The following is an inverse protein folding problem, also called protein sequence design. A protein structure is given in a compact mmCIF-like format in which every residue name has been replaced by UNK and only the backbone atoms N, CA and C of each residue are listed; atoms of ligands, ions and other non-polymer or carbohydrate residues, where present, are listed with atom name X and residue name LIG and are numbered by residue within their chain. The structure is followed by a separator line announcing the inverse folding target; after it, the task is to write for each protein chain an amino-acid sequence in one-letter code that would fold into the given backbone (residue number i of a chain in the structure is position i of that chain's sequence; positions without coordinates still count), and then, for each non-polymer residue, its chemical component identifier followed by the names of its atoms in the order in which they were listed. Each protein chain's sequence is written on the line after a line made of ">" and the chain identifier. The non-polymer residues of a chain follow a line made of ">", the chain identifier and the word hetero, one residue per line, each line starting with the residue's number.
data_IF_883770825313
#
_entry.id   IF_883770825313
#
_cell.length_a   1.000
_cell.length_b   1.000
_cell.length_c   1.000
_cell.angle_alpha   90.00
_cell.angle_beta   90.00
_cell.angle_gamma   90.00
#
_symmetry.space_group_name_H-M   'P 1'
#
loop_
_entity.id
_entity.type
_entity.pdbx_description
1 polymer ?
#
# COMPACT_ATOMS: atom_id res chain seq x y z
N UNK A 1 -15.18 -6.93 -5.48
CA UNK A 1 -15.54 -7.43 -4.51
C UNK A 1 -16.23 -5.99 -3.24
N UNK A 2 -17.59 -6.35 -3.04
CA UNK A 2 -17.88 -5.79 -1.97
C UNK A 2 -17.61 -6.17 -0.80
N UNK A 3 -16.78 -5.30 0.00
CA UNK A 3 -16.29 -5.84 1.71
C UNK A 3 -14.87 -7.31 1.26
N UNK A 4 -13.86 -6.63 2.01
CA UNK A 4 -13.07 -7.75 1.91
C UNK A 4 -12.66 -8.77 3.08
N UNK A 5 -12.04 -9.48 3.17
CA UNK A 5 -11.65 -10.74 4.22
C UNK A 5 -11.37 -10.20 5.94
N UNK A 6 -10.38 -8.55 5.43
CA UNK A 6 -9.70 -8.08 6.59
C UNK A 6 -11.00 -7.05 7.33
N UNK A 7 -12.31 -7.18 6.45
CA UNK A 7 -13.16 -6.29 7.44
C UNK A 7 -14.09 -6.82 8.37
N UNK A 8 -14.03 -7.96 8.24
CA UNK A 8 -14.83 -9.50 9.45
C UNK A 8 -13.82 -9.15 10.28
N UNK A 9 -12.81 -8.92 10.79
CA UNK A 9 -11.93 -8.30 11.64
C UNK A 9 -12.40 -7.25 12.70
N UNK A 10 -13.02 -6.56 12.00
CA UNK A 10 -13.85 -5.11 12.29
C UNK A 10 -15.07 -5.14 13.60
N UNK A 11 -16.09 -6.66 13.12
CA UNK A 11 -17.23 -6.95 13.43
C UNK A 11 -17.06 -7.93 14.81
N UNK A 12 -15.77 -8.83 14.91
CA UNK A 12 -15.64 -9.83 15.68
C UNK A 12 -14.28 -9.39 16.72
N UNK A 13 -14.64 -10.34 18.29
CA UNK A 13 -13.43 -9.87 19.04
C UNK A 13 -11.92 -10.48 18.66
N UNK A 14 -10.83 -9.63 19.27
CA UNK A 14 -9.79 -9.75 18.48
C UNK A 14 -9.09 -11.42 18.24
N UNK A 15 -9.67 -12.10 20.14
CA UNK A 15 -9.31 -12.96 20.40
C UNK A 15 -9.72 -14.41 19.31
N UNK A 16 -11.15 -14.05 19.12
CA UNK A 16 -11.95 -14.90 17.89
C UNK A 16 -11.39 -14.66 16.30
N UNK A 17 -10.79 -13.64 16.32
CA UNK A 17 -10.19 -13.76 14.58
C UNK A 17 -9.02 -14.64 14.85
N UNK A 18 -8.13 -14.21 16.03
CA UNK A 18 -6.92 -14.75 15.71
C UNK A 18 -7.52 -16.46 15.90
N UNK A 19 -8.37 -17.00 16.63
CA UNK A 19 -8.40 -18.33 16.81
C UNK A 19 -9.15 -18.73 15.42
N UNK A 20 -9.98 -18.13 14.80
CA UNK A 20 -10.07 -18.52 13.25
C UNK A 20 -9.21 -18.73 12.18
N UNK A 21 -8.28 -17.64 12.37
CA UNK A 21 -7.02 -17.50 11.67
C UNK A 21 -5.72 -18.84 11.63
N UNK A 22 -5.92 -19.13 12.98
CA UNK A 22 -5.15 -20.21 13.16
C UNK A 22 -6.05 -21.80 12.67
N UNK A 23 -6.86 -21.57 13.06
CA UNK A 23 -7.80 -23.02 12.52
C UNK A 23 -7.70 -23.15 11.00
N UNK A 24 -7.76 -21.82 10.44
CA UNK A 24 -7.94 -21.93 8.93
C UNK A 24 -6.47 -22.28 8.50
N UNK A 25 -5.35 -21.89 9.39
CA UNK A 25 -3.69 -21.87 8.85
C UNK A 25 -3.67 -20.47 8.06
N UNK A 26 -4.19 -19.51 8.10
CA UNK A 26 -4.50 -18.39 7.06
C UNK A 26 -3.41 -17.21 8.30
N UNK A 27 -3.39 -16.54 7.38
CA UNK A 27 -2.11 -15.24 8.54
C UNK A 27 -3.15 -13.75 7.88
N UNK A 28 -2.87 -12.78 8.65
CA UNK A 28 -3.44 -11.71 8.50
C UNK A 28 -2.72 -11.20 7.14
N UNK A 29 -1.49 -11.49 7.39
CA UNK A 29 -0.94 -10.68 6.45
C UNK A 29 -1.05 -11.56 4.48
N UNK A 30 -1.38 -12.68 5.00
CA UNK A 30 -1.74 -13.60 3.49
C UNK A 30 -3.10 -12.82 2.79
N UNK A 31 -4.04 -12.96 4.06
CA UNK A 31 -5.43 -11.96 3.76
C UNK A 31 -5.45 -10.63 3.97
N UNK A 32 -4.55 -9.53 3.56
CA UNK A 32 -4.44 -8.37 3.18
C UNK A 32 -3.56 -8.00 2.06
N UNK A 33 -2.74 -8.96 1.81
CA UNK A 33 -1.85 -8.68 0.89
C UNK A 33 -1.37 -9.61 -0.13
N UNK A 34 -2.21 -10.75 -0.76
CA UNK A 34 -2.01 -11.35 -1.12
C UNK A 34 -3.54 -11.77 -1.57
N UNK A 35 -5.00 -11.24 -1.22
CA UNK A 35 -6.01 -12.00 -1.60
C UNK A 35 -6.82 -11.09 -2.44
N UNK A 36 -6.48 -9.81 -2.49
CA UNK A 36 -6.89 -8.75 -3.57
C UNK A 36 -5.76 -7.88 -4.24
N UNK A 37 -5.90 -7.53 -5.43
CA UNK A 37 -4.67 -6.99 -6.70
C UNK A 37 -4.99 -5.70 -5.86
N UNK A 38 -5.98 -4.82 -5.83
CA UNK A 38 -6.16 -3.84 -4.76
C UNK A 38 -7.17 -3.46 -3.81
N UNK A 39 -7.04 -2.86 -2.84
CA UNK A 39 -8.05 -2.00 -1.98
C UNK A 39 -8.09 -0.49 -2.49
N UNK A 40 -9.75 -0.31 -2.44
CA UNK A 40 -10.03 0.87 -2.88
C UNK A 40 -11.24 1.00 -1.17
N UNK A 41 -10.96 2.09 -0.36
CA UNK A 41 -11.45 2.52 0.84
C UNK A 41 -12.05 3.42 0.51
N UNK A 42 -13.16 3.56 0.16
CA UNK A 42 -14.42 4.81 0.49
C UNK A 42 -14.55 5.35 1.44
N UNK A 43 -13.95 6.38 1.63
CA UNK A 43 -14.78 7.00 3.33
C UNK A 43 -16.13 7.15 3.33
N UNK A 44 -16.44 6.67 4.51
CA UNK A 44 -17.88 7.36 4.59
C UNK A 44 -18.49 8.17 4.38
N UNK A 45 -20.00 8.48 3.89
CA UNK A 45 -20.46 9.84 4.06
C UNK A 45 -20.65 10.46 5.29
N UNK A 46 -20.75 8.82 6.72
CA UNK A 46 -20.64 10.65 7.91
C UNK A 46 -19.62 11.20 8.25
N UNK A 47 -17.96 11.02 6.75
CA UNK A 47 -17.22 11.94 7.33
C UNK A 47 -16.89 13.21 5.87
N UNK A 48 -17.61 14.26 6.16
CA UNK A 48 -17.46 15.19 5.03
C UNK A 48 -18.31 15.17 3.68
N UNK A 49 -19.78 14.41 4.21
CA UNK A 49 -20.56 14.18 3.61
C UNK A 49 -21.86 14.05 4.19
N UNK A 50 -21.99 14.59 5.25
CA UNK A 50 -22.76 13.85 6.49
C UNK A 50 -24.38 14.20 6.36
N UNK A 51 -24.58 15.25 5.08
CA UNK A 51 -25.69 15.50 4.74
C UNK A 51 -26.62 14.37 3.77
N UNK A 52 -25.86 13.32 3.41
CA UNK A 52 -26.11 12.52 2.36
C UNK A 52 -25.91 11.06 3.24
N UNK A 53 -25.60 11.11 4.62
CA UNK A 53 -26.09 10.33 5.38
C UNK A 53 -26.76 9.86 5.92
N UNK A 54 -27.97 9.05 6.04
CA UNK A 54 -28.88 8.59 6.08
C UNK A 54 -28.86 7.04 6.51
N UNK A 55 -29.96 6.83 7.66
CA UNK A 55 -30.48 5.42 7.98
C UNK A 55 -31.63 4.98 6.84
N UNK A 56 -32.01 6.21 6.37
CA UNK A 56 -33.51 5.64 5.52
C UNK A 56 -33.05 4.73 4.24
N UNK A 57 -32.26 5.05 3.54
CA UNK A 57 -32.24 4.64 2.52
C UNK A 57 -31.04 2.73 2.84
N UNK A 58 -31.16 2.22 3.92
CA UNK A 58 -30.73 1.26 4.23
C UNK A 58 -30.90 0.23 5.68
N UNK A 59 -31.76 -0.71 5.29
CA UNK A 59 -32.55 -1.22 6.45
C UNK A 59 -31.67 -1.90 7.36
N UNK A 60 -29.98 -2.32 6.88
CA UNK A 60 -29.15 -2.72 8.09
C UNK A 60 -28.27 -1.88 8.20
N UNK A 61 -28.35 -0.66 8.22
CA UNK A 61 -27.71 0.71 8.86
C UNK A 61 -28.37 0.67 10.06
N UNK A 62 -27.64 0.87 11.15
CA UNK A 62 -28.16 1.05 12.25
C UNK A 62 -26.84 2.03 13.02
N UNK A 63 -26.03 2.24 12.43
CA UNK A 63 -24.78 2.74 12.89
C UNK A 63 -24.94 4.79 12.99
N UNK A 64 -25.00 5.09 14.31
CA UNK A 64 -24.86 6.89 13.97
C UNK A 64 -23.65 7.56 13.64
N UNK A 65 -23.50 8.69 13.48
CA UNK A 65 -22.20 9.68 12.42
C UNK A 65 -21.00 8.93 12.62
N UNK A 66 -21.13 9.00 14.82
CA UNK A 66 -19.94 8.59 15.32
C UNK A 66 -19.48 7.34 14.86
N UNK A 67 -20.24 6.54 15.00
CA UNK A 67 -20.53 4.78 15.48
C UNK A 67 -19.88 4.59 13.61
N UNK A 68 -20.57 5.38 13.03
CA UNK A 68 -19.61 5.01 11.66
C UNK A 68 -18.36 5.29 11.28
N UNK A 69 -17.90 6.42 11.80
CA UNK A 69 -16.49 7.20 11.41
C UNK A 69 -15.73 6.31 12.30
N UNK A 70 -15.74 5.79 13.40
CA UNK A 70 -15.21 5.05 14.29
C UNK A 70 -14.51 3.25 13.43
N UNK A 71 -15.84 2.87 12.91
CA UNK A 71 -15.92 1.94 12.16
C UNK A 71 -15.33 1.64 10.87
N UNK A 72 -15.43 3.42 10.25
CA UNK A 72 -14.69 3.49 8.86
C UNK A 72 -13.09 3.54 9.44
N UNK A 73 -12.31 4.26 10.17
CA UNK A 73 -11.30 4.21 10.34
C UNK A 73 -10.71 2.87 10.61
N UNK A 74 -11.49 2.25 12.11
CA UNK A 74 -10.88 0.45 12.07
C UNK A 74 -11.02 -0.18 11.28
N UNK A 75 -11.52 -0.11 9.82
CA UNK A 75 -11.52 -0.92 8.64
C UNK A 75 -10.32 -0.32 7.93
N UNK A 76 -10.28 0.95 7.81
CA UNK A 76 -9.03 1.49 7.18
C UNK A 76 -7.80 0.89 7.32
N UNK A 77 -8.22 0.74 9.18
CA UNK A 77 -6.42 0.46 9.80
C UNK A 77 -6.17 -0.90 9.54
N UNK A 78 -7.39 -1.99 9.33
CA UNK A 78 -7.29 -3.03 9.33
C UNK A 78 -6.72 -3.43 7.82
N UNK A 79 -6.80 -2.50 6.98
CA UNK A 79 -6.35 -2.86 5.10
C UNK A 79 -4.60 -2.03 5.34
N UNK A 80 -4.30 -1.05 6.29
CA UNK A 80 -3.15 -0.43 6.58
C UNK A 80 -1.77 -1.29 6.40
N UNK A 81 -1.50 -1.07 5.46
CA UNK A 81 0.25 -2.01 5.10
C UNK A 81 -0.58 -2.46 3.56
N UNK A 82 -1.78 -2.48 3.15
CA UNK A 82 -1.86 -3.87 1.76
C UNK A 82 -0.90 -2.72 0.67
N UNK A 83 -0.24 -3.59 -0.29
CA UNK A 83 0.65 -2.86 -0.98
C UNK A 83 0.03 -1.87 -2.23
N UNK A 84 -1.29 -2.09 -2.29
CA UNK A 84 -2.27 -1.08 -3.29
C UNK A 84 -3.78 -0.64 -2.69
N UNK A 85 -2.96 0.29 -1.42
CA UNK A 85 -4.49 0.90 -1.03
C UNK A 85 -4.71 2.18 -1.60
N UNK A 86 -6.04 2.58 -1.99
CA UNK A 86 -6.18 3.76 -2.49
C UNK A 86 -7.15 4.32 -1.20
N UNK A 87 -7.15 5.35 -0.78
CA UNK A 87 -8.42 6.21 -0.03
C UNK A 87 -8.92 7.08 -1.35
N UNK A 88 -10.48 7.21 -1.47
CA UNK A 88 -11.20 7.97 -1.84
C UNK A 88 -11.82 8.75 -0.78
N UNK A 89 -11.66 9.77 -0.84
CA UNK A 89 -12.38 10.54 0.30
C UNK A 89 -13.48 11.71 -0.48
N UNK A 90 -14.48 12.29 0.58
CA UNK A 90 -15.62 12.72 0.61
C UNK A 90 -15.51 14.50 0.46
N UNK A 91 -14.86 14.97 -0.48
CA UNK A 91 -13.61 16.43 -0.38
C UNK A 91 -13.92 16.85 -2.08
N UNK A 92 -14.89 16.21 -2.82
CA UNK A 92 -15.12 16.05 -3.93
C UNK A 92 -16.51 16.01 -4.05
N UNK A 93 -17.35 16.52 -5.49
CA UNK A 93 -18.80 15.90 -5.66
C UNK A 93 -18.66 14.00 -5.80
N UNK A 94 -20.08 13.52 -5.69
CA UNK A 94 -20.37 12.20 -5.85
C UNK A 94 -19.29 11.65 -7.37
N UNK A 95 -20.03 12.62 -8.77
CA UNK A 95 -18.94 12.41 -9.82
C UNK A 95 -17.96 11.92 -9.72
N UNK A 96 -17.12 12.81 -9.14
CA UNK A 96 -15.55 13.35 -8.94
C UNK A 96 -14.78 11.76 -7.96
N UNK A 97 -15.85 11.85 -6.96
CA UNK A 97 -15.32 10.48 -6.23
C UNK A 97 -15.74 9.31 -7.00
N UNK A 98 -16.72 8.88 -8.19
CA UNK A 98 -16.57 8.00 -8.59
C UNK A 98 -15.28 7.73 -9.42
N UNK A 99 -14.68 8.95 -10.24
CA UNK A 99 -14.15 9.00 -10.85
C UNK A 99 -12.48 8.51 -10.59
N UNK A 100 -12.49 8.92 -9.03
CA UNK A 100 -11.00 8.55 -8.64
C UNK A 100 -11.08 7.15 -8.30
N UNK A 101 -12.34 6.33 -7.64
CA UNK A 101 -12.75 4.80 -7.98
C UNK A 101 -12.05 4.12 -9.28
N UNK A 102 -13.04 5.07 -10.28
CA UNK A 102 -12.30 4.26 -11.30
C UNK A 102 -11.53 4.28 -11.97
N UNK A 103 -10.26 5.80 -11.70
CA UNK A 103 -9.26 5.41 -12.08
C UNK A 103 -8.12 4.94 -11.30
N UNK A 104 -8.61 4.30 -9.79
CA UNK A 104 -7.47 3.40 -8.83
C UNK A 104 -7.75 1.91 -9.50
N UNK A 105 -9.18 1.69 -9.87
CA UNK A 105 -8.95 0.53 -10.79
C UNK A 105 -8.75 0.48 -12.28
N UNK A 106 -8.13 1.39 -12.99
CA UNK A 106 -7.17 1.51 -14.33
C UNK A 106 -5.98 1.20 -14.15
N UNK A 107 -5.57 1.74 -12.80
CA UNK A 107 -4.00 2.13 -12.06
C UNK A 107 -3.79 0.48 -12.27
N UNK A 108 -4.65 -0.21 -11.47
CA UNK A 108 -4.59 -1.57 -11.12
C UNK A 108 -4.61 -2.35 -12.07
N UNK A 109 -5.37 -2.40 -12.91
CA UNK A 109 -5.37 -3.02 -14.28
C UNK A 109 -4.14 -2.94 -15.58
N UNK A 110 -3.39 -1.97 -15.12
CA UNK A 110 -2.51 -1.62 -15.78
C UNK A 110 -3.30 -0.76 -17.42
N UNK A 111 -4.29 -0.49 -17.59
CA UNK A 111 -5.19 -0.38 -18.55
C UNK A 111 -4.55 1.65 -18.45
N UNK A 112 -4.68 2.00 -19.72
CA UNK A 112 -4.21 2.83 -20.46
C UNK A 112 -3.31 4.13 -19.17
N UNK A 113 -1.95 4.09 -19.50
CA UNK A 113 -0.89 5.29 -18.72
C UNK A 113 -1.35 6.65 -18.55
N UNK A 114 -2.25 7.30 -19.79
CA UNK A 114 -2.53 8.55 -19.85
C UNK A 114 -4.09 8.89 -19.03
N UNK A 115 -4.41 8.12 -18.21
CA UNK A 115 -5.19 7.93 -17.10
C UNK A 115 -4.76 8.35 -15.78
N UNK A 116 -3.37 7.96 -16.22
CA UNK A 116 -2.63 8.25 -14.26
C UNK A 116 -2.40 9.44 -13.65
N UNK A 117 -3.44 10.09 -12.83
CA UNK A 117 -3.15 11.25 -12.48
C UNK A 117 -1.94 11.43 -10.88
N UNK A 118 -2.12 9.93 -10.35
CA UNK A 118 -1.49 10.26 -9.09
C UNK A 118 0.05 9.88 -9.38
N UNK A 119 0.97 10.48 -8.83
CA UNK A 119 1.98 10.37 -8.81
C UNK A 119 3.04 9.92 -7.68
N UNK A 120 3.60 8.74 -7.78
CA UNK A 120 4.31 8.62 -6.18
C UNK A 120 5.52 9.35 -5.87
N UNK A 121 5.19 10.45 -4.80
CA UNK A 121 6.72 10.97 -4.31
C UNK A 121 6.99 10.04 -3.48
N UNK A 122 8.55 10.69 -3.46
CA UNK A 122 9.64 10.37 -2.58
C UNK A 122 10.58 11.10 -2.15
N UNK A 123 10.75 11.20 -0.71
CA UNK A 123 10.83 12.20 0.39
C UNK A 123 12.33 11.37 1.11
N UNK A 124 13.57 12.34 1.52
CA UNK A 124 14.30 11.52 2.28
C UNK A 124 13.62 12.13 4.08
N UNK A 125 13.50 11.59 4.68
CA UNK A 125 13.24 11.63 5.55
C UNK A 125 13.81 11.44 7.15
N UNK A 126 13.91 12.12 7.74
CA UNK A 126 14.04 11.50 9.55
C UNK A 126 13.07 11.77 10.58
N UNK A 127 12.42 10.46 10.90
CA UNK A 127 11.11 10.08 11.65
C UNK A 127 11.88 10.54 13.25
N UNK A 128 11.08 11.45 14.05
CA UNK A 128 11.13 12.19 15.15
C UNK A 128 9.91 11.25 16.32
N UNK A 129 10.79 9.76 17.01
CA UNK A 129 10.07 9.68 17.83
C UNK A 129 9.24 8.23 16.95
N UNK A 130 8.87 7.94 17.93
CA UNK A 130 7.31 6.70 17.06
C UNK A 130 6.32 6.85 16.30
N UNK A 131 6.10 6.33 15.02
CA UNK A 131 5.05 6.23 14.30
C UNK A 131 4.03 6.20 15.00
N UNK A 132 2.61 6.57 15.32
CA UNK A 132 1.50 6.17 16.12
C UNK A 132 0.83 5.66 14.98
N UNK A 133 0.25 4.05 15.50
CA UNK A 133 -0.44 3.24 14.38
C UNK A 133 -0.03 2.36 13.65
N UNK A 134 1.27 2.55 13.04
CA UNK A 134 1.68 2.40 11.86
C UNK A 134 1.88 0.83 11.88
N UNK A 135 1.60 -0.08 10.63
CA UNK A 135 1.57 -1.56 10.39
C UNK A 135 3.35 -1.62 9.99
N UNK A 136 4.27 -2.80 10.68
CA UNK A 136 5.33 -2.63 10.27
C UNK A 136 5.07 -3.75 9.00
N UNK A 137 6.63 -3.48 8.15
CA UNK A 137 6.41 -4.71 7.15
C UNK A 137 7.88 -5.02 6.85
N UNK A 138 8.43 -6.23 7.20
CA UNK A 138 9.35 -6.69 6.31
C UNK A 138 9.56 -6.70 5.25
N UNK A 139 10.43 -6.48 4.41
CA UNK A 139 10.56 -6.00 2.82
C UNK A 139 11.92 -6.40 2.40
N UNK A 140 12.28 -7.39 1.98
CA UNK A 140 13.53 -7.47 1.27
C UNK A 140 12.93 -7.85 -0.55
N UNK A 141 13.95 -6.67 -1.18
CA UNK A 141 13.46 -6.50 -2.64
C UNK A 141 14.88 -6.60 -3.52
N UNK A 142 14.77 -7.27 -4.75
CA UNK A 142 16.15 -6.81 -5.31
C UNK A 142 15.36 -6.79 -6.83
N UNK A 143 16.53 -6.09 -7.77
CA UNK A 143 16.20 -5.57 -9.14
C UNK A 143 17.66 -6.83 -9.84
N UNK A 144 16.61 -7.14 -10.98
CA UNK A 144 17.44 -7.83 -11.91
C UNK A 144 17.44 -7.23 -13.21
N UNK A 145 18.04 -7.27 -14.10
CA UNK A 145 18.13 -6.42 -15.46
C UNK A 145 18.23 -7.26 -16.23
N UNK A 146 17.14 -7.45 -17.20
CA UNK A 146 17.58 -8.37 -18.50
C UNK A 146 17.73 -8.58 -19.35
N UNK A 147 18.68 -9.19 -20.23
CA UNK A 147 18.84 -8.92 -21.53
C UNK A 147 17.97 -8.46 -22.81
N UNK A 148 16.65 -8.45 -22.38
CA UNK A 148 15.62 -7.59 -23.56
C UNK A 148 15.72 -6.05 -23.07
N UNK A 149 16.61 -5.67 -22.30
CA UNK A 149 16.23 -4.51 -21.52
C UNK A 149 15.21 -4.05 -20.93
N UNK A 150 14.73 -4.88 -20.35
CA UNK A 150 13.36 -5.16 -18.91
C UNK A 150 14.35 -5.06 -17.67
N UNK A 151 13.75 -4.64 -16.71
CA UNK A 151 13.48 -5.00 -15.39
C UNK A 151 13.15 -6.07 -14.67
N UNK A 152 13.54 -6.69 -13.85
CA UNK A 152 12.35 -7.29 -12.71
C UNK A 152 13.07 -7.40 -11.32
N UNK A 153 12.04 -6.43 -10.33
CA UNK A 153 12.03 -6.45 -9.16
C UNK A 153 11.23 -7.97 -8.61
N UNK A 154 11.85 -8.98 -7.61
CA UNK A 154 11.22 -9.71 -6.85
C UNK A 154 11.09 -8.81 -5.48
N UNK A 155 10.36 -9.49 -4.75
CA UNK A 155 9.86 -8.90 -3.47
C UNK A 155 9.48 -9.90 -2.65
N UNK A 156 9.90 -10.17 -1.16
CA UNK A 156 9.55 -10.71 -0.49
C UNK A 156 8.45 -10.06 0.68
N UNK A 157 7.67 -9.97 0.85
CA UNK A 157 6.96 -8.77 2.05
C UNK A 157 6.16 -9.50 3.08
N UNK A 158 6.40 -9.14 4.27
CA UNK A 158 5.41 -10.01 5.69
C UNK A 158 6.30 -9.56 6.88
N UNK A 159 6.02 -10.44 8.03
CA UNK A 159 6.46 -9.69 9.38
C UNK A 159 6.16 -11.50 9.78
N UNK A 160 7.14 -11.91 10.77
CA UNK A 160 7.24 -12.64 11.83
C UNK A 160 6.96 -14.16 11.09
N UNK A 161 7.67 -14.91 10.20
CA UNK A 161 7.96 -15.52 9.47
C UNK A 161 6.32 -15.86 8.47
N UNK A 162 5.66 -15.20 8.28
CA UNK A 162 4.58 -15.18 7.54
C UNK A 162 4.95 -14.10 6.11
N UNK A 163 5.11 -14.75 5.40
CA UNK A 163 5.60 -13.80 3.46
C UNK A 163 4.80 -14.16 3.05
N UNK A 164 4.46 -13.14 1.82
CA UNK A 164 4.16 -13.24 0.31
C UNK A 164 5.14 -12.62 -0.90
N UNK A 165 5.18 -13.35 -1.71
CA UNK A 165 6.52 -13.04 -2.89
C UNK A 165 5.46 -12.59 -4.13
N UNK A 166 6.03 -11.77 -4.70
CA UNK A 166 5.98 -10.67 -5.78
C UNK A 166 7.12 -10.44 -6.80
N UNK A 167 6.61 -10.60 -7.94
CA UNK A 167 7.39 -10.23 -9.05
C UNK A 167 6.84 -9.03 -9.89
N UNK A 168 7.46 -8.31 -10.14
CA UNK A 168 7.35 -6.64 -10.75
C UNK A 168 8.14 -7.22 -11.93
N UNK A 169 7.52 -6.93 -13.34
CA UNK A 169 8.28 -6.57 -14.70
C UNK A 169 8.32 -5.43 -15.07
N UNK A 170 8.92 -4.48 -15.33
CA UNK A 170 9.07 -3.12 -16.31
C UNK A 170 9.70 -3.37 -17.52
N UNK A 171 8.93 -3.44 -18.70
CA UNK A 171 9.26 -3.25 -19.92
C UNK A 171 9.28 -2.06 -20.53
N UNK A 172 10.29 -1.97 -21.49
CA UNK A 172 10.50 -0.52 -22.32
C UNK A 172 9.48 -0.74 -23.47
N UNK A 173 8.80 -0.29 -23.56
CA UNK A 173 7.68 0.01 -25.06
C UNK A 173 8.00 1.61 -25.61
N UNK A 174 8.92 1.55 -26.77
CA UNK A 174 8.61 2.89 -27.25
C UNK A 174 9.23 4.07 -26.19
N UNK A 175 8.59 5.10 -25.84
CA UNK A 175 8.70 6.05 -24.92
C UNK A 175 7.88 5.82 -23.65
N UNK A 176 7.61 4.62 -23.46
CA UNK A 176 6.61 4.40 -22.01
C UNK A 176 7.11 2.93 -21.76
N UNK A 177 7.03 2.53 -20.16
CA UNK A 177 6.97 1.94 -19.74
C UNK A 177 5.62 0.69 -19.27
N UNK A 178 5.66 -0.50 -19.71
CA UNK A 178 4.72 -1.67 -19.35
C UNK A 178 4.76 -1.92 -17.82
N UNK A 179 4.34 -1.74 -16.83
CA UNK A 179 5.07 -2.75 -15.31
C UNK A 179 4.17 -3.49 -15.11
N UNK A 180 3.79 -4.61 -15.03
CA UNK A 180 2.71 -5.75 -14.50
C UNK A 180 4.36 -6.51 -12.89
N UNK A 181 2.58 -6.38 -12.14
CA UNK A 181 3.22 -7.41 -10.98
C UNK A 181 2.30 -8.25 -10.92
N UNK A 182 2.77 -9.66 -10.16
CA UNK A 182 2.00 -10.91 -9.91
C UNK A 182 2.49 -11.32 -8.93
N UNK A 183 1.60 -11.84 -8.00
CA UNK A 183 2.02 -12.79 -6.82
C UNK A 183 3.19 -14.23 -7.53
N UNK A 184 4.21 -14.82 -6.67
CA UNK A 184 4.81 -15.29 -7.01
C UNK A 184 4.86 -17.02 -6.34
N UNK A 185 5.24 -17.96 -5.85
CA UNK A 185 5.81 -18.72 -5.03
C UNK A 185 7.39 -18.09 -4.77
N UNK A 186 7.29 -19.31 -3.34
CA UNK A 186 8.38 -18.68 -2.82
C UNK A 186 9.54 -19.66 -3.32
N UNK A 187 9.56 -20.71 -4.13
CA UNK A 187 10.85 -21.88 -5.08
C UNK A 187 10.82 -20.76 -6.42
N UNK A 188 9.58 -19.68 -6.85
CA UNK A 188 10.24 -19.17 -7.55
C UNK A 188 10.61 -17.80 -7.21
N UNK A 189 10.63 -17.36 -6.17
CA UNK A 189 11.30 -16.10 -5.76
C UNK A 189 12.77 -16.24 -5.56
N UNK A 190 13.28 -17.80 -5.01
CA UNK A 190 14.55 -18.28 -4.56
C UNK A 190 15.20 -18.77 -5.94
N UNK A 191 14.47 -18.83 -7.27
CA UNK A 191 15.09 -19.26 -8.29
C UNK A 191 15.17 -17.89 -8.92
N UNK A 192 14.67 -16.79 -9.04
CA UNK A 192 14.81 -15.70 -9.49
C UNK A 192 16.53 -15.31 -8.48
N UNK A 193 16.22 -15.26 -7.32
CA UNK A 193 17.57 -15.11 -6.68
C UNK A 193 18.91 -15.69 -6.82
N UNK A 194 18.59 -17.49 -7.18
CA UNK A 194 19.83 -17.87 -7.57
C UNK A 194 20.03 -17.53 -9.29
N UNK A 195 19.86 -16.84 -9.54
CA UNK A 195 20.06 -16.62 -11.35
C UNK A 195 20.93 -15.31 -10.93
N UNK A 196 20.84 -14.47 -10.16
CA UNK A 196 21.75 -13.11 -9.40
C UNK A 196 23.62 -13.86 -9.41
N UNK A 197 24.32 -13.31 -10.11
CA UNK A 197 25.69 -13.78 -9.59
C UNK A 197 26.02 -13.51 -8.33
N UNK A 198 25.70 -12.43 -7.47
CA UNK A 198 26.10 -11.64 -6.24
C UNK A 198 24.78 -11.69 -5.29
N UNK A 199 23.90 -12.29 -4.99
CA UNK A 199 22.62 -12.00 -4.29
C UNK A 199 22.80 -10.41 -3.06
N UNK A 200 23.76 -11.07 -2.39
CA UNK A 200 23.94 -10.06 -1.02
C UNK A 200 24.30 -8.77 -1.56
N UNK A 201 24.91 -8.85 -2.39
CA UNK A 201 25.21 -7.22 -3.17
C UNK A 201 23.98 -5.95 -3.60
N UNK A 202 23.08 -7.17 -4.07
CA UNK A 202 21.93 -6.17 -4.43
C UNK A 202 20.19 -6.63 -3.53
N UNK A 203 20.52 -7.74 -2.87
CA UNK A 203 19.04 -7.74 -1.94
C UNK A 203 19.13 -6.56 -0.95
N UNK A 204 18.14 -5.45 -0.76
CA UNK A 204 18.12 -4.73 0.01
C UNK A 204 16.98 -5.18 1.04
N UNK A 205 17.09 -5.23 2.25
CA UNK A 205 16.23 -5.73 3.43
C UNK A 205 16.05 -4.23 4.35
N UNK A 206 14.56 -3.62 4.31
CA UNK A 206 14.03 -3.04 4.80
C UNK A 206 13.10 -3.26 5.67
N UNK A 207 12.61 -1.99 6.71
CA UNK A 207 11.55 -2.12 8.00
C UNK A 207 10.57 -1.34 7.27
N UNK A 208 9.50 -1.08 6.09
CA UNK A 208 8.64 -0.80 5.94
C UNK A 208 7.21 -0.31 6.89
N UNK A 209 7.24 1.11 7.31
CA UNK A 209 6.11 1.22 8.45
C UNK A 209 5.29 1.93 7.48
N UNK A 210 3.75 1.31 7.13
CA UNK A 210 2.73 1.96 6.57
C UNK A 210 1.88 2.53 7.30
N UNK A 211 1.24 4.05 7.28
CA UNK A 211 0.34 4.30 8.22
C UNK A 211 -0.56 5.34 7.17
N UNK A 212 -1.37 6.17 8.06
CA UNK A 212 -2.19 6.67 7.49
C UNK A 212 -2.31 8.40 9.02
N UNK A 213 -2.35 9.40 7.75
CA UNK A 213 -1.90 10.46 8.56
C UNK A 213 -2.84 11.66 7.70
N UNK A 214 -3.67 12.58 8.15
CA UNK A 214 -4.69 13.60 7.71
C UNK A 214 -5.35 12.73 6.25
N UNK A 215 -5.45 11.54 6.28
CA UNK A 215 -6.14 10.93 5.38
C UNK A 215 -5.25 10.29 4.22
N UNK A 216 -4.00 10.61 4.40
CA UNK A 216 -2.78 10.68 3.12
C UNK A 216 -2.47 9.01 3.04
N UNK A 217 -2.39 8.25 2.51
CA UNK A 217 -1.78 6.84 2.75
C UNK A 217 -0.08 6.88 2.76
N UNK A 218 1.14 6.63 3.75
CA UNK A 218 2.18 7.11 3.81
C UNK A 218 3.19 6.00 4.26
N UNK A 219 4.31 5.28 3.56
CA UNK A 219 5.18 4.76 3.58
C UNK A 219 6.47 4.75 4.16
N UNK A 220 6.47 4.72 5.09
CA UNK A 220 8.37 4.81 5.44
C UNK A 220 9.37 3.73 5.63
N UNK A 221 10.31 3.63 4.77
CA UNK A 221 11.20 2.54 5.10
C UNK A 221 12.46 2.76 5.14
N UNK A 222 12.78 2.32 6.50
CA UNK A 222 14.02 2.01 7.55
C UNK A 222 14.91 0.72 6.55
N UNK A 223 15.91 1.19 6.27
CA UNK A 223 17.24 0.46 5.64
C UNK A 223 17.79 -0.49 6.77
N UNK A 224 17.69 -1.41 6.57
CA UNK A 224 18.21 -2.58 7.58
C UNK A 224 19.78 -2.89 7.17
N UNK A 225 19.72 -3.50 5.64
CA UNK A 225 20.69 -4.16 4.82
C UNK A 225 20.54 -3.35 3.12
N UNK A 226 21.53 -2.99 2.99
CA UNK A 226 22.51 -2.00 3.51
C UNK A 226 22.04 -0.91 4.36
N UNK A 227 22.64 -0.83 5.46
CA UNK A 227 22.12 -0.05 6.09
C UNK A 227 22.27 1.17 5.96
N UNK A 228 21.43 2.86 6.02
CA UNK A 228 21.85 4.27 5.54
C UNK A 228 21.18 4.82 6.49
N UNK A 229 21.41 6.02 7.10
CA UNK A 229 21.29 7.36 7.35
C UNK A 229 20.29 8.38 7.19
N UNK A 230 19.53 7.56 6.47
CA UNK A 230 18.06 8.25 6.13
C UNK A 230 17.17 7.26 6.05
N UNK A 231 15.88 8.21 6.13
CA UNK A 231 14.98 7.26 5.60
C UNK A 231 14.17 7.66 4.65
N UNK A 232 13.30 6.52 3.73
CA UNK A 232 12.50 6.82 2.65
C UNK A 232 10.97 7.17 2.97
N UNK A 233 10.26 8.23 3.09
CA UNK A 233 9.22 8.24 2.79
C UNK A 233 8.20 8.02 1.15
N UNK A 234 7.74 7.49 1.17
CA UNK A 234 6.66 7.36 -0.40
C UNK A 234 5.27 7.97 0.19
N UNK A 235 4.72 8.41 -0.90
CA UNK A 235 2.90 8.71 -0.89
C UNK A 235 2.83 8.86 -2.15
N UNK A 236 1.38 8.33 -2.32
CA UNK A 236 0.85 7.94 -4.04
C UNK A 236 -0.04 9.38 -3.26
N UNK A 237 -0.08 10.48 -4.68
CA UNK A 237 -1.31 11.16 -4.04
C UNK A 237 -1.32 12.18 -5.96
N UNK A 238 -2.10 13.16 -5.86
CA UNK A 238 -2.62 13.50 -7.26
C UNK A 238 -0.96 14.95 -7.24
N UNK A 239 -0.53 15.06 -8.27
CA UNK A 239 0.16 15.98 -9.30
C UNK A 239 0.37 17.25 -8.15
N UNK A 240 -0.96 17.98 -7.98
CA UNK A 240 -1.03 19.28 -7.54
C UNK A 240 -1.46 18.97 -5.79
N UNK A 241 -1.72 17.66 -5.64
CA UNK A 241 -2.23 17.33 -4.18
C UNK A 241 -1.11 17.78 -2.78
N UNK A 242 -1.93 18.88 -1.84
CA UNK A 242 -0.68 19.09 -0.72
C UNK A 242 0.07 17.87 -0.07
N UNK A 243 1.51 17.47 0.41
CA UNK A 243 1.54 16.93 1.07
C UNK A 243 1.79 17.40 2.82
N UNK A 244 0.19 16.71 3.45
CA UNK A 244 0.16 17.03 5.14
C UNK A 244 1.01 15.88 5.77
N UNK A 245 2.58 16.22 6.11
CA UNK A 245 3.53 15.85 6.69
C UNK A 245 2.87 15.45 8.62
N UNK A 246 2.95 14.26 9.03
CA UNK A 246 2.84 14.42 10.27
C UNK A 246 3.78 15.27 11.06
N UNK A 247 3.65 15.65 12.47
CA UNK A 247 4.92 16.62 13.10
C UNK A 247 6.14 15.77 13.64
N UNK A 248 6.27 14.27 13.32
CA UNK A 248 7.07 13.33 13.51
C UNK A 248 7.88 12.91 12.22
N UNK A 249 8.02 13.67 11.22
CA UNK A 249 8.40 13.37 9.66
C UNK A 249 8.82 14.59 9.53
N UNK A 250 10.38 14.99 9.84
CA UNK A 250 11.66 15.72 9.35
C UNK A 250 11.76 15.26 8.01
N UNK A 251 11.12 16.39 7.03
CA UNK A 251 11.85 16.52 5.23
C UNK A 251 13.05 17.01 4.96
N UNK A 252 14.05 16.35 4.62
CA UNK A 252 15.48 16.26 4.67
C UNK A 252 15.29 17.00 3.25
N UNK A 253 14.72 16.42 1.98
CA UNK A 253 14.67 16.81 0.42
C UNK A 253 13.39 15.73 0.19
N UNK A 254 12.89 16.39 -1.08
CA UNK A 254 12.35 15.74 -2.13
C UNK A 254 13.30 15.12 -2.83
N UNK A 255 12.73 13.76 -3.32
CA UNK A 255 13.73 13.00 -4.84
C UNK A 255 12.88 11.97 -5.07
N UNK A 256 11.61 13.06 -5.73
CA UNK A 256 10.80 11.93 -6.81
C UNK A 256 11.52 12.50 -7.99
N UNK A 257 11.67 11.04 -8.62
CA UNK A 257 12.10 11.02 -10.12
C UNK A 257 13.64 10.94 -10.29
N UNK A 258 14.45 11.33 -9.10
CA UNK A 258 15.77 11.20 -8.82
C UNK A 258 16.30 9.64 -9.20
N UNK A 259 16.97 9.50 -10.54
CA UNK A 259 17.54 7.98 -10.50
C UNK A 259 18.39 6.94 -9.24
N UNK A 260 19.33 8.01 -8.77
CA UNK A 260 20.10 7.53 -7.24
C UNK A 260 19.54 6.80 -6.55
N UNK A 261 17.95 7.46 -6.19
CA UNK A 261 16.86 7.00 -5.18
C UNK A 261 15.69 5.66 -5.96
N UNK A 262 15.75 5.63 -6.91
CA UNK A 262 14.85 5.44 -7.98
C UNK A 262 14.86 3.04 -8.13
N UNK A 263 15.46 2.58 -7.02
CA UNK A 263 15.89 1.57 -7.09
C UNK A 263 15.73 0.92 -5.06
N UNK A 264 15.57 1.86 -4.73
CA UNK A 264 15.41 1.95 -3.23
C UNK A 264 14.46 1.29 -2.53
#
# INVERSE_FOLDING_TARGET
>A
SDRGTMDISNYIERTMWQALLDELGLSEIKLRDARYDAVIHMVTAAQGAEEFYTLENNASRHETVEEARDLDARILKAWTGHPHLHIVENNVDFQEKIRHVLQAIHETLGDDPATFTDIRRRFLVQVRGEIPFGVETDLYQAYIDMEDGSSVRIRKRGLRGNYVYFMTRKSPIESQSIITERQIGPDEYISYLNSIPSPDEVLVHKLRRNFVWAKQYFEVDDFIEPKRDYQVLEISCAPDQEVKFPPFIEVIKEVTGDPVYGRL
#
